data_IF_333605498225
#
_entry.id   IF_333605498225
#
_cell.length_a   1.000
_cell.length_b   1.000
_cell.length_c   1.000
_cell.angle_alpha   90.00
_cell.angle_beta   90.00
_cell.angle_gamma   90.00
#
_symmetry.space_group_name_H-M   'P 1'
#
loop_
_entity.id
_entity.type
_entity.pdbx_description
1 polymer ?
#
# COMPACT_ATOMS: atom_id res chain seq x y z
N UNK A 1 -7.60 -3.47 -3.99
CA UNK A 1 -6.56 -4.09 -4.21
C UNK A 1 -5.77 -4.49 -2.66
N UNK A 2 -5.66 -6.08 -2.44
CA UNK A 2 -5.65 -5.68 -1.31
C UNK A 2 -4.73 -7.75 -0.85
N UNK A 3 -3.32 -7.45 -1.17
CA UNK A 3 -2.46 -8.57 -0.93
C UNK A 3 -2.76 -9.98 -0.24
N UNK A 4 -3.21 -9.42 1.30
CA UNK A 4 -3.20 -10.61 2.31
C UNK A 4 -4.30 -11.59 2.41
N UNK A 5 -4.38 -12.67 2.57
CA UNK A 5 -6.05 -13.54 2.06
C UNK A 5 -6.94 -13.04 2.98
N UNK A 6 -6.33 -13.09 4.78
CA UNK A 6 -7.23 -13.00 5.70
C UNK A 6 -7.62 -11.61 5.60
N UNK A 7 -7.07 -10.56 5.37
CA UNK A 7 -7.61 -9.32 5.19
C UNK A 7 -8.81 -8.84 3.85
N UNK A 8 -8.64 -9.64 2.89
CA UNK A 8 -8.96 -9.33 1.76
C UNK A 8 -10.18 -10.73 2.16
N UNK A 9 -10.59 -11.63 3.02
CA UNK A 9 -11.86 -12.19 3.45
C UNK A 9 -12.55 -11.21 4.08
N UNK A 10 -12.03 -10.42 4.79
CA UNK A 10 -12.26 -9.31 5.68
C UNK A 10 -13.07 -8.15 5.24
N UNK A 11 -12.66 -7.64 4.39
CA UNK A 11 -12.59 -7.01 3.26
C UNK A 11 -13.93 -7.12 2.32
N UNK A 12 -13.91 -8.58 1.79
CA UNK A 12 -15.41 -8.85 0.75
C UNK A 12 -16.65 -9.26 2.15
N UNK A 13 -16.26 -9.36 3.65
CA UNK A 13 -17.01 -10.06 4.05
C UNK A 13 -18.15 -7.99 4.48
N UNK A 14 -16.95 -7.22 4.74
CA UNK A 14 -17.46 -6.04 5.17
C UNK A 14 -18.10 -5.02 4.59
N UNK A 15 -18.09 -5.79 3.04
CA UNK A 15 -18.26 -5.13 1.52
C UNK A 15 -19.17 -6.13 0.98
N UNK A 16 -20.05 -7.07 1.94
CA UNK A 16 -21.31 -7.65 1.05
C UNK A 16 -22.04 -7.18 1.22
N UNK A 17 -22.72 -6.25 1.41
CA UNK A 17 -24.05 -5.57 1.58
C UNK A 17 -23.84 -4.30 0.01
N UNK A 18 -22.64 -3.50 0.02
CA UNK A 18 -22.16 -2.99 -0.84
C UNK A 18 -22.16 -3.60 -2.75
N UNK A 19 -21.43 -4.83 -2.26
CA UNK A 19 -21.88 -5.99 -3.52
C UNK A 19 -23.23 -6.50 -4.05
N UNK A 20 -24.07 -6.32 -3.01
CA UNK A 20 -25.25 -6.27 -3.18
C UNK A 20 -25.87 -5.35 -3.75
N UNK A 21 -25.96 -4.21 -3.25
CA UNK A 21 -26.44 -2.62 -3.64
C UNK A 21 -25.60 -2.24 -5.01
N UNK A 22 -24.38 -2.71 -5.88
CA UNK A 22 -24.01 -2.15 -6.69
C UNK A 22 -23.29 -2.97 -7.60
N UNK A 23 -23.62 -3.08 -8.86
CA UNK A 23 -22.85 -3.96 -10.08
C UNK A 23 -21.07 -2.49 -10.17
N UNK A 24 -20.89 -2.41 -9.04
CA UNK A 24 -19.27 -1.33 -9.28
C UNK A 24 -18.12 -1.44 -8.18
N UNK A 25 -18.16 -1.96 -7.22
CA UNK A 25 -17.42 -3.05 -6.68
C UNK A 25 -16.33 -4.21 -6.68
N UNK A 26 -15.30 -4.03 -7.93
CA UNK A 26 -14.46 -5.12 -8.01
C UNK A 26 -13.26 -4.51 -6.71
N UNK A 27 -12.95 -6.44 -6.00
CA UNK A 27 -11.73 -6.63 -5.00
C UNK A 27 -11.01 -7.50 -5.80
N UNK A 28 -9.79 -7.22 -5.83
CA UNK A 28 -8.49 -7.99 -6.57
C UNK A 28 -7.99 -8.54 -5.47
N UNK A 29 -7.13 -9.26 -4.65
CA UNK A 29 -6.63 -10.32 -4.23
C UNK A 29 -5.37 -10.45 -4.37
N UNK A 30 -4.43 -9.54 -4.51
CA UNK A 30 -3.33 -9.55 -5.47
C UNK A 30 -2.44 -8.44 -4.47
N UNK A 31 -0.77 -8.19 -4.93
CA UNK A 31 -0.01 -7.15 -4.42
C UNK A 31 -0.03 -6.03 -6.01
N UNK A 32 0.32 -4.73 -5.62
CA UNK A 32 0.99 -4.25 -7.38
C UNK A 32 2.15 -4.33 -7.27
N UNK A 33 2.88 -4.80 -8.18
CA UNK A 33 4.50 -5.32 -8.37
C UNK A 33 4.67 -4.83 -9.60
N UNK A 34 6.13 -4.28 -9.22
CA UNK A 34 6.81 -4.00 -10.68
C UNK A 34 7.01 -5.08 -11.93
N UNK A 35 6.41 -6.03 -11.94
CA UNK A 35 6.59 -7.00 -12.72
C UNK A 35 4.97 -7.90 -12.21
N UNK A 36 4.54 -8.45 -13.73
CA UNK A 36 3.54 -9.62 -13.35
C UNK A 36 4.29 -11.00 -13.36
N UNK A 37 4.99 -11.20 -14.06
CA UNK A 37 5.99 -12.54 -14.09
C UNK A 37 6.00 -13.30 -12.60
N UNK A 38 6.13 -13.15 -11.68
CA UNK A 38 7.08 -14.06 -10.38
C UNK A 38 5.76 -13.90 -9.57
N UNK A 39 5.90 -15.01 -8.69
CA UNK A 39 5.45 -15.28 -7.71
C UNK A 39 6.22 -14.39 -6.47
N UNK A 40 5.39 -13.50 -6.10
CA UNK A 40 6.12 -12.41 -5.19
C UNK A 40 5.71 -13.01 -3.55
N UNK A 41 7.01 -13.10 -2.62
CA UNK A 41 6.96 -13.13 -1.08
C UNK A 41 6.60 -11.98 -0.42
N UNK A 42 5.18 -12.11 0.26
CA UNK A 42 4.62 -10.74 0.85
C UNK A 42 5.52 -11.55 2.50
N UNK A 43 5.67 -10.44 3.62
CA UNK A 43 5.73 -10.74 4.80
C UNK A 43 4.99 -9.89 6.34
N UNK A 44 4.58 -11.20 6.62
CA UNK A 44 3.59 -10.65 7.40
C UNK A 44 4.12 -11.30 8.97
N UNK A 45 3.44 -11.23 10.59
CA UNK A 45 3.68 -11.70 11.29
C UNK A 45 2.18 -12.89 11.47
N UNK A 46 2.75 -14.26 12.07
CA UNK A 46 1.81 -15.39 12.56
C UNK A 46 1.10 -14.68 13.87
N UNK A 47 0.11 -15.34 14.06
CA UNK A 47 -0.79 -14.57 15.00
C UNK A 47 -0.06 -15.79 16.50
N UNK A 48 0.73 -16.73 16.19
CA UNK A 48 1.68 -17.02 17.20
C UNK A 48 2.62 -16.07 17.66
N UNK A 49 2.46 -15.20 17.17
CA UNK A 49 3.52 -14.11 18.03
C UNK A 49 2.84 -13.83 19.66
N UNK A 50 1.66 -14.01 19.66
CA UNK A 50 0.61 -13.13 20.52
C UNK A 50 0.46 -14.30 21.36
N UNK A 51 1.03 -15.85 20.90
CA UNK A 51 1.41 -16.65 22.48
C UNK A 51 2.82 -16.45 23.05
N UNK A 52 3.67 -16.03 22.93
CA UNK A 52 4.95 -15.45 23.67
C UNK A 52 4.83 -14.13 23.65
N UNK A 53 4.53 -12.82 23.34
CA UNK A 53 4.21 -11.70 22.78
C UNK A 53 2.76 -11.49 23.33
N UNK A 54 1.93 -11.56 24.57
CA UNK A 54 0.72 -11.36 24.46
C UNK A 54 -0.10 -9.61 25.20
N UNK A 55 0.65 -8.77 24.83
CA UNK A 55 0.92 -7.67 25.17
C UNK A 55 1.38 -6.66 23.88
N UNK A 56 2.19 -7.99 23.00
CA UNK A 56 2.23 -7.04 21.53
C UNK A 56 1.16 -6.50 21.36
N UNK A 57 0.79 -5.50 20.13
CA UNK A 57 -0.49 -4.75 19.57
C UNK A 57 -0.63 -5.31 18.46
N UNK A 58 -1.65 -6.00 18.98
CA UNK A 58 -2.30 -6.85 18.02
C UNK A 58 -2.75 -6.40 16.74
N UNK A 59 -3.82 -5.31 17.35
CA UNK A 59 -4.24 -4.42 15.59
C UNK A 59 -2.88 -3.99 14.85
N UNK A 60 -1.57 -3.53 15.12
CA UNK A 60 -0.76 -3.05 14.61
C UNK A 60 0.29 -4.32 13.84
N UNK A 61 0.49 -5.47 14.46
CA UNK A 61 1.06 -6.29 13.99
C UNK A 61 0.37 -7.25 12.71
N UNK A 62 -1.30 -7.28 12.99
CA UNK A 62 -1.80 -8.13 12.06
C UNK A 62 -2.42 -7.23 10.82
N UNK A 63 -1.69 -5.36 11.12
CA UNK A 63 -2.34 -5.44 10.10
C UNK A 63 -1.05 -5.12 8.53
N UNK A 64 -0.12 -4.90 9.60
CA UNK A 64 1.18 -4.20 8.69
C UNK A 64 1.66 -5.35 8.08
N UNK A 65 2.17 -5.32 6.54
CA UNK A 65 2.49 -6.40 5.87
C UNK A 65 3.26 -5.74 4.24
N UNK A 66 4.43 -6.52 4.38
CA UNK A 66 5.22 -5.68 2.98
C UNK A 66 5.95 -6.71 1.95
N UNK A 67 5.92 -6.39 1.24
CA UNK A 67 7.13 -7.05 -0.09
C UNK A 67 8.36 -6.78 0.53
N UNK A 68 8.82 -6.08 1.46
CA UNK A 68 10.00 -6.05 1.71
C UNK A 68 10.04 -6.16 3.29
N UNK A 69 10.97 -7.62 3.70
CA UNK A 69 10.56 -8.10 5.02
C UNK A 69 11.64 -6.93 5.75
N UNK A 70 12.28 -6.27 4.79
CA UNK A 70 13.26 -5.38 6.15
C UNK A 70 12.48 -3.98 6.14
N UNK A 71 11.96 -3.77 5.45
CA UNK A 71 11.06 -2.59 5.85
C UNK A 71 9.59 -2.94 6.73
N UNK A 72 9.24 -4.39 6.77
CA UNK A 72 8.45 -4.95 7.48
C UNK A 72 8.84 -4.90 9.26
N UNK A 73 10.17 -4.93 9.56
CA UNK A 73 10.88 -5.15 10.77
C UNK A 73 10.80 -3.84 11.12
N UNK A 74 11.62 -2.89 10.52
CA UNK A 74 11.93 -1.08 10.67
C UNK A 74 10.52 -0.61 10.83
N UNK A 75 9.45 -1.10 10.32
CA UNK A 75 8.33 -0.51 10.80
C UNK A 75 7.63 -0.52 12.23
N UNK A 76 8.00 -2.09 12.11
CA UNK A 76 7.31 -1.98 13.86
C UNK A 76 8.64 -1.92 14.98
N UNK A 77 9.70 -1.88 14.52
CA UNK A 77 10.61 -1.29 15.57
C UNK A 77 10.64 -0.14 16.02
N UNK A 78 10.07 0.79 14.85
CA UNK A 78 10.80 2.31 15.10
C UNK A 78 9.21 2.89 15.12
N UNK A 79 7.90 2.14 15.00
CA UNK A 79 7.05 2.74 14.99
C UNK A 79 6.50 3.33 16.41
N UNK A 80 6.28 4.63 16.61
CA UNK A 80 6.59 5.39 17.99
C UNK A 80 5.35 5.00 19.49
N UNK A 81 4.34 4.33 18.58
CA UNK A 81 3.22 3.90 19.19
C UNK A 81 3.03 2.49 19.92
N UNK A 82 4.03 1.72 19.64
CA UNK A 82 4.23 0.58 19.55
C UNK A 82 5.66 -0.31 19.99
N UNK A 83 5.42 -0.64 21.62
CA UNK A 83 6.61 -1.85 21.39
C UNK A 83 7.66 -0.82 22.05
N UNK A 84 8.07 0.34 22.25
CA UNK A 84 8.92 1.16 23.23
C UNK A 84 9.56 0.33 24.81
N UNK A 85 8.38 -0.72 24.66
CA UNK A 85 8.41 -1.33 26.40
C UNK A 85 9.06 -2.42 25.89
N UNK A 86 9.05 -3.24 24.46
CA UNK A 86 9.85 -4.19 24.60
C UNK A 86 11.35 -4.11 24.24
N UNK A 87 12.49 -5.57 24.49
CA UNK A 87 13.70 -4.99 24.36
C UNK A 87 14.22 -4.97 23.10
N UNK A 88 15.59 -4.61 22.61
CA UNK A 88 16.06 -5.42 21.05
C UNK A 88 16.33 -6.44 20.92
N UNK A 89 16.34 -7.31 21.95
CA UNK A 89 16.59 -9.17 21.71
C UNK A 89 14.76 -9.45 21.60
N UNK A 90 13.89 -8.99 22.39
CA UNK A 90 12.79 -9.30 22.41
C UNK A 90 12.08 -9.19 20.71
N UNK A 91 12.32 -7.82 20.04
CA UNK A 91 12.31 -7.22 18.85
C UNK A 91 12.84 -8.55 17.95
N UNK A 92 14.27 -8.88 17.96
CA UNK A 92 14.96 -9.58 17.46
C UNK A 92 13.92 -10.40 17.34
N UNK A 93 13.47 -11.42 18.90
CA UNK A 93 12.66 -12.69 18.87
C UNK A 93 11.47 -12.86 17.84
N UNK A 94 10.79 -11.48 17.80
CA UNK A 94 9.51 -11.37 17.23
C UNK A 94 9.43 -11.80 15.68
N UNK A 95 10.83 -11.55 14.92
CA UNK A 95 10.99 -11.59 13.71
C UNK A 95 11.61 -12.78 12.88
N UNK A 96 11.34 -13.94 14.30
CA UNK A 96 10.82 -15.26 13.96
C UNK A 96 9.56 -15.70 13.83
N UNK A 97 8.45 -15.20 14.08
CA UNK A 97 7.24 -15.14 13.71
C UNK A 97 7.07 -14.47 12.61
N UNK A 98 7.68 -13.98 11.69
CA UNK A 98 7.51 -13.22 10.14
C UNK A 98 7.36 -14.41 9.44
N UNK A 99 6.51 -14.62 8.88
CA UNK A 99 5.86 -15.38 8.12
C UNK A 99 5.84 -14.75 6.73
N UNK A 100 6.30 -16.13 5.30
CA UNK A 100 5.86 -15.89 3.92
C UNK A 100 4.89 -16.03 3.51
N UNK A 101 3.77 -15.44 2.71
CA UNK A 101 3.06 -15.65 2.19
C UNK A 101 3.20 -15.46 0.72
N UNK A 102 2.99 -16.45 -0.34
CA UNK A 102 2.97 -16.10 -1.61
C UNK A 102 1.53 -15.32 -2.43
N UNK A 103 1.98 -14.12 -2.40
CA UNK A 103 0.82 -13.53 -3.33
C UNK A 103 0.99 -13.05 -4.86
N UNK A 104 -0.10 -12.94 -5.55
CA UNK A 104 -0.64 -13.19 -6.96
C UNK A 104 0.19 -11.62 -6.89
N UNK A 105 1.05 -11.17 -7.86
CA UNK A 105 1.37 -9.77 -8.80
C UNK A 105 0.33 -9.23 -9.50
N UNK A 106 0.14 -8.15 -9.95
CA UNK A 106 -0.07 -7.59 -11.32
C UNK A 106 0.75 -6.24 -11.11
N UNK A 107 0.83 -5.63 -12.16
CA UNK A 107 0.87 -4.33 -12.81
C UNK A 107 -0.12 -3.07 -12.77
N UNK A 108 -0.18 -2.01 -12.61
CA UNK A 108 -0.79 -1.21 -12.99
C UNK A 108 -1.69 -1.67 -14.19
N UNK A 109 -0.54 -1.94 -15.28
CA UNK A 109 -1.26 -2.26 -16.81
C UNK A 109 -2.31 -3.33 -16.73
N UNK A 110 -1.90 -4.77 -16.03
CA UNK A 110 -2.63 -6.09 -15.92
C UNK A 110 -3.66 -5.85 -15.12
N UNK A 111 -4.03 -4.93 -13.98
CA UNK A 111 -4.77 -4.70 -13.09
C UNK A 111 -5.98 -4.20 -13.98
N UNK A 112 -5.90 -2.71 -15.03
CA UNK A 112 -6.31 -1.62 -15.16
C UNK A 112 -7.15 -3.06 -16.88
N UNK A 113 -6.30 -3.97 -17.70
CA UNK A 113 -6.99 -4.68 -18.57
C UNK A 113 -7.59 -5.73 -18.26
N UNK A 114 -7.52 -6.30 -16.60
CA UNK A 114 -8.17 -7.32 -16.23
C UNK A 114 -9.52 -6.59 -15.61
N UNK A 115 -9.36 -5.43 -15.35
CA UNK A 115 -10.54 -5.05 -14.62
C UNK A 115 -11.37 -4.28 -15.90
N UNK A 116 -10.83 -4.18 -16.73
CA UNK A 116 -12.01 -3.77 -18.15
C UNK A 116 -11.37 -2.07 -17.93
N UNK A 117 -10.80 -1.67 -17.77
CA UNK A 117 -10.62 0.15 -17.44
C UNK A 117 -9.41 0.39 -18.22
N UNK A 118 -9.56 1.84 -18.51
CA UNK A 118 -8.91 2.58 -18.84
C UNK A 118 -7.84 3.64 -17.71
N UNK A 119 -6.41 4.17 -18.00
CA UNK A 119 -5.95 4.96 -17.17
C UNK A 119 -6.50 6.04 -16.92
N UNK A 120 -6.85 6.89 -18.24
CA UNK A 120 -7.72 8.44 -18.24
C UNK A 120 -9.33 7.72 -17.01
N UNK A 121 -9.95 6.78 -17.31
CA UNK A 121 -11.43 6.71 -16.41
C UNK A 121 -11.04 6.87 -14.81
N UNK A 122 -10.09 6.80 -14.04
CA UNK A 122 -9.48 6.51 -13.06
C UNK A 122 -9.99 8.45 -12.59
N UNK A 123 -10.67 8.71 -11.18
CA UNK A 123 -10.76 9.47 -11.40
C UNK A 123 -10.00 10.11 -9.76
N UNK A 124 -9.76 8.88 -8.71
CA UNK A 124 -9.51 8.88 -7.42
C UNK A 124 -8.20 7.75 -7.33
N UNK A 125 -6.48 7.94 -7.03
CA UNK A 125 -5.67 7.56 -6.32
C UNK A 125 -5.45 7.08 -4.97
N UNK A 126 -5.60 6.06 -4.05
CA UNK A 126 -5.25 5.79 -2.98
C UNK A 126 -4.13 4.86 -2.19
N UNK A 127 -3.27 5.42 -2.09
CA UNK A 127 -2.64 4.41 -1.83
C UNK A 127 -2.05 3.93 -0.28
N UNK A 128 -1.82 3.04 0.04
CA UNK A 128 -1.51 2.96 1.42
C UNK A 128 -1.25 1.53 1.28
N UNK A 129 0.40 1.61 1.31
CA UNK A 129 1.21 0.77 1.24
C UNK A 129 2.51 -0.07 2.27
N UNK A 130 2.26 0.96 3.22
CA UNK A 130 3.52 0.52 4.36
C UNK A 130 4.58 0.78 4.28
N UNK A 131 4.93 1.80 3.15
CA UNK A 131 6.06 2.10 2.63
C UNK A 131 6.48 1.79 0.85
N UNK A 132 5.85 1.32 0.18
CA UNK A 132 5.87 1.11 -1.19
C UNK A 132 5.17 2.28 -1.74
N UNK A 133 4.66 3.16 -0.94
CA UNK A 133 3.62 4.12 -1.44
C UNK A 133 4.37 4.73 -2.92
N UNK A 134 5.60 5.29 -2.39
CA UNK A 134 6.25 5.81 -3.74
C UNK A 134 6.25 5.55 -4.98
N UNK A 135 6.67 4.11 -5.03
CA UNK A 135 6.86 2.86 -5.98
C UNK A 135 5.73 2.77 -6.21
N UNK A 136 4.42 2.61 -6.06
CA UNK A 136 3.03 2.46 -6.85
C UNK A 136 2.83 3.77 -7.39
N UNK A 137 2.96 4.98 -6.75
CA UNK A 137 2.75 5.57 -7.41
C UNK A 137 3.67 6.21 -8.70
N UNK A 138 4.82 5.45 -8.57
CA UNK A 138 5.62 6.10 -10.04
C UNK A 138 5.61 5.04 -11.29
N UNK A 139 4.89 4.01 -10.90
CA UNK A 139 4.05 2.73 -11.47
C UNK A 139 2.68 3.17 -12.23
N UNK A 140 2.07 3.90 -11.50
CA UNK A 140 0.71 4.69 -12.10
C UNK A 140 0.94 5.32 -13.62
N UNK A 141 2.45 6.54 -12.66
CA UNK A 141 2.69 7.40 -13.55
C UNK A 141 3.30 7.40 -14.59
N UNK A 142 4.16 5.69 -15.02
CA UNK A 142 4.18 5.17 -16.37
C UNK A 142 3.18 4.98 -17.13
N UNK A 143 2.10 5.00 -16.80
CA UNK A 143 0.79 4.37 -17.82
C UNK A 143 0.64 6.20 -18.89
N UNK A 144 0.32 5.96 -19.97
CA UNK A 144 -0.18 6.94 -20.89
C UNK A 144 -1.31 7.07 -20.19
N UNK A 145 -2.17 8.48 -20.25
CA UNK A 145 -2.92 9.25 -20.32
C UNK A 145 -3.61 9.13 -18.47
N UNK A 146 -2.75 8.87 -17.65
CA UNK A 146 -3.24 8.41 -16.12
C UNK A 146 -3.15 9.69 -15.76
N UNK A 147 -4.07 10.77 -15.14
CA UNK A 147 -4.15 11.83 -14.74
C UNK A 147 -5.52 11.75 -13.74
N UNK A 148 -6.01 10.95 -12.92
CA UNK A 148 -6.76 11.37 -11.68
C UNK A 148 -7.03 12.50 -11.41
N UNK A 149 -8.17 13.25 -10.78
CA UNK A 149 -8.37 14.05 -10.18
C UNK A 149 -7.85 14.48 -8.88
N UNK A 150 -7.27 13.25 -8.27
CA UNK A 150 -6.79 13.06 -6.75
C UNK A 150 -6.17 12.10 -6.74
N UNK A 151 -4.82 12.28 -6.04
CA UNK A 151 -4.04 11.09 -5.37
C UNK A 151 -3.73 11.22 -4.16
N UNK A 152 -3.68 10.33 -3.52
CA UNK A 152 -3.49 10.22 -1.88
C UNK A 152 -2.55 9.19 -1.72
N UNK A 153 -1.25 9.32 -1.23
CA UNK A 153 -0.12 8.26 -0.66
C UNK A 153 0.37 8.32 0.48
N UNK A 154 0.91 7.09 1.38
CA UNK A 154 1.53 7.83 2.76
C UNK A 154 3.32 8.30 2.29
N UNK A 155 3.60 9.36 3.56
CA UNK A 155 4.87 9.96 3.31
C UNK A 155 5.92 9.28 4.82
N UNK A 156 4.81 9.17 5.62
CA UNK A 156 5.52 8.40 7.36
C UNK A 156 6.71 7.48 6.71
N UNK A 157 6.69 7.11 6.06
CA UNK A 157 7.26 5.78 6.04
C UNK A 157 8.24 5.24 5.41
N UNK A 158 8.97 6.66 4.43
CA UNK A 158 9.78 6.98 3.33
C UNK A 158 11.14 6.61 4.19
N UNK A 159 11.65 5.74 4.98
CA UNK A 159 13.06 5.82 5.66
C UNK A 159 14.32 5.12 4.23
N UNK A 160 15.10 6.51 3.51
CA UNK A 160 16.21 6.16 2.85
C UNK A 160 15.07 6.24 1.36
N UNK A 161 14.22 7.02 1.24
CA UNK A 161 13.31 6.83 0.15
C UNK A 161 13.26 8.57 -0.16
N UNK A 162 13.86 9.13 0.09
CA UNK A 162 13.62 10.88 0.23
C UNK A 162 13.87 11.66 -1.30
N UNK A 163 14.60 10.63 -1.66
CA UNK A 163 15.54 10.99 -3.62
C UNK A 163 14.58 10.81 -4.17
N UNK A 164 13.65 9.61 -4.20
CA UNK A 164 12.66 8.97 -4.95
C UNK A 164 11.26 9.52 -4.83
N UNK A 165 11.02 9.80 -3.09
CA UNK A 165 9.86 10.60 -3.07
C UNK A 165 10.16 12.20 -3.73
N UNK A 166 11.11 12.82 -3.90
CA UNK A 166 11.67 14.29 -4.39
C UNK A 166 11.38 14.20 -5.96
N UNK A 167 11.91 12.74 -6.19
CA UNK A 167 11.43 13.07 -7.79
C UNK A 167 9.98 12.89 -8.09
N UNK A 168 9.13 11.98 -7.25
CA UNK A 168 7.95 11.65 -7.80
C UNK A 168 7.33 13.04 -7.36
N UNK A 169 7.18 13.66 -6.56
CA UNK A 169 6.63 14.76 -6.16
C UNK A 169 6.70 15.95 -7.08
N UNK A 170 8.06 15.71 -7.79
CA UNK A 170 7.98 16.92 -8.92
C UNK A 170 7.78 16.27 -10.16
N UNK A 171 7.49 14.77 -10.24
CA UNK A 171 6.42 14.48 -11.40
C UNK A 171 5.52 15.11 -11.40
N UNK A 172 4.77 14.78 -10.25
CA UNK A 172 3.33 14.99 -10.14
C UNK A 172 3.10 16.69 -10.23
N UNK A 173 3.80 17.86 -10.00
CA UNK A 173 3.81 19.17 -9.99
C UNK A 173 4.29 19.09 -11.28
N UNK A 174 4.65 18.40 -12.06
CA UNK A 174 4.71 19.17 -13.83
C UNK A 174 3.78 18.39 -14.61
N UNK A 175 2.68 17.56 -13.85
CA UNK A 175 1.69 16.99 -14.37
C UNK A 175 0.09 17.71 -14.00
N UNK A 176 0.64 19.16 -13.34
CA UNK A 176 0.12 19.76 -12.90
C UNK A 176 -1.02 19.57 -11.61
N UNK A 177 -0.52 18.47 -10.90
CA UNK A 177 -1.51 18.59 -9.38
C UNK A 177 -0.55 20.31 -8.54
N UNK A 178 -1.18 19.98 -7.53
CA UNK A 178 -1.25 21.03 -6.46
C UNK A 178 -0.74 19.83 -5.62
N UNK A 179 -0.06 20.05 -4.72
CA UNK A 179 0.44 18.64 -3.88
C UNK A 179 0.92 18.99 -2.52
N UNK A 180 -0.34 18.68 -1.27
CA UNK A 180 -0.09 19.59 -0.06
C UNK A 180 0.65 17.96 0.61
N UNK A 181 0.77 18.50 1.43
CA UNK A 181 1.66 17.65 2.81
C UNK A 181 1.21 17.37 4.21
N UNK A 182 0.02 16.43 4.58
CA UNK A 182 -0.73 16.16 5.88
C UNK A 182 0.67 15.90 6.59
N UNK A 183 -0.12 14.95 7.82
CA UNK A 183 0.29 14.77 8.62
C UNK A 183 1.40 13.41 8.31
N UNK A 184 1.01 12.46 7.56
CA UNK A 184 1.47 11.16 7.24
C UNK A 184 1.03 10.81 5.58
N UNK A 185 -0.07 11.58 4.96
CA UNK A 185 -0.18 11.30 3.71
C UNK A 185 0.26 12.82 2.91
N UNK A 186 0.58 12.69 1.50
CA UNK A 186 0.43 13.61 0.63
C UNK A 186 -0.74 13.11 -0.28
N UNK A 187 -1.31 14.36 -0.42
CA UNK A 187 -2.67 14.90 -1.16
C UNK A 187 -2.20 15.60 -2.71
N UNK A 188 -2.10 15.29 -3.57
CA UNK A 188 -1.82 16.02 -4.68
C UNK A 188 -3.71 15.91 -5.10
N UNK A 189 -3.85 17.49 -5.60
CA UNK A 189 -5.45 17.73 -6.40
C UNK A 189 -4.83 18.81 -7.68
N UNK A 190 -5.46 17.87 -8.85
CA UNK A 190 -5.22 18.34 -10.31
C UNK A 190 -5.65 19.70 -10.40
N UNK A 191 -4.85 20.97 -10.16
CA UNK A 191 -4.84 22.68 -10.21
C UNK A 191 -6.21 22.61 -10.83
N UNK A 192 -6.41 21.87 -12.11
CA UNK A 192 -7.67 22.03 -13.47
C UNK A 192 -8.03 21.49 -13.83
N UNK A 193 -9.23 20.70 -13.25
CA UNK A 193 -9.81 19.43 -13.81
C UNK A 193 -10.93 19.51 -14.94
N UNK A 194 -10.47 21.02 -15.08
CA UNK A 194 -11.46 21.43 -16.67
C UNK A 194 -10.72 21.18 -17.44
N UNK A 195 -9.27 21.07 -17.54
CA UNK A 195 -8.46 21.15 -18.75
C UNK A 195 -8.75 19.63 -19.42
N UNK A 196 -9.14 19.81 -20.70
CA UNK A 196 -9.25 18.08 -21.52
C UNK A 196 -8.35 17.41 -20.75
N UNK A 197 -8.75 15.68 -21.16
CA UNK A 197 -8.19 14.82 -20.33
C UNK A 197 -7.60 14.26 -21.93
#
# INVERSE_FOLDING_TARGET
VEPLPEAFAKLQKNTGELQSAASRLELVNAAMCPDASGNFTFYGYSDKIFEEFPDAPMWFLSMFSSLDKDQLVRVHRDHKHVGWWYTAEQWKAMESYIVTVPVRCVTPTSLFEELKLTAESLDFLVVDAEGYDVKLVDMFLELDQFRPAYLQFEWEHLDGQAEAFSRTVARLAARGYDVHRGTRDMYCVLSDPSTPR
#
